data_IF_112771340265
#
_entry.id   IF_112771340265
#
_cell.length_a   1.000
_cell.length_b   1.000
_cell.length_c   1.000
_cell.angle_alpha   90.00
_cell.angle_beta   90.00
_cell.angle_gamma   90.00
#
_symmetry.space_group_name_H-M   'P 1'
#
loop_
_entity.id
_entity.type
_entity.pdbx_description
1 polymer ?
#
# COMPACT_ATOMS: atom_id res chain seq x y z
N UNK A 1 20.11 -0.24 -24.11
CA UNK A 1 20.01 -0.92 -22.33
C UNK A 1 18.79 -0.99 -22.57
N UNK A 2 17.82 -1.87 -22.15
CA UNK A 2 16.52 -1.54 -21.84
C UNK A 2 16.66 -0.73 -20.15
N UNK A 3 16.03 0.24 -20.32
CA UNK A 3 15.38 1.13 -18.82
C UNK A 3 14.31 -0.25 -18.47
N UNK A 4 14.41 0.09 -16.68
CA UNK A 4 13.62 -0.91 -16.00
C UNK A 4 12.40 -0.11 -16.10
N UNK A 5 11.38 -0.13 -16.37
CA UNK A 5 9.75 0.00 -16.51
C UNK A 5 9.77 0.89 -15.15
N UNK A 6 10.57 0.46 -13.82
CA UNK A 6 10.25 0.53 -12.44
C UNK A 6 11.90 0.22 -12.11
N UNK A 7 11.94 1.14 -10.88
CA UNK A 7 13.10 1.40 -9.96
C UNK A 7 13.01 0.12 -8.72
N UNK A 8 14.13 -0.14 -7.97
CA UNK A 8 13.71 -0.42 -6.76
C UNK A 8 12.20 -0.85 -6.36
N UNK A 9 12.12 -1.43 -5.49
CA UNK A 9 11.00 -1.70 -5.09
C UNK A 9 10.53 -0.69 -3.79
N UNK A 10 9.70 0.42 -3.75
CA UNK A 10 9.58 0.62 -2.82
C UNK A 10 8.92 0.44 -1.36
N UNK A 11 7.70 -0.38 -1.89
CA UNK A 11 7.06 -0.93 -0.36
C UNK A 11 7.01 -2.49 -0.93
N UNK A 12 6.15 -3.32 0.40
CA UNK A 12 5.69 -4.38 0.46
C UNK A 12 4.29 -4.36 1.26
N UNK A 13 3.59 -4.52 0.68
CA UNK A 13 2.14 -4.45 1.44
C UNK A 13 1.65 -6.23 1.82
N UNK A 14 1.32 -5.77 3.25
CA UNK A 14 0.24 -7.07 3.60
C UNK A 14 -1.05 -6.74 4.04
N UNK A 15 -2.13 -7.54 3.58
CA UNK A 15 -3.23 -8.01 4.21
C UNK A 15 -3.02 -8.41 5.30
N UNK A 16 -4.45 -8.17 6.46
CA UNK A 16 -4.08 -8.67 7.98
C UNK A 16 -5.64 -8.11 8.56
N UNK A 17 -5.66 -9.65 9.46
CA UNK A 17 -7.20 -9.94 10.12
C UNK A 17 -7.51 -8.74 10.98
N UNK A 18 -6.24 -8.32 11.46
CA UNK A 18 -5.99 -7.40 12.82
C UNK A 18 -5.12 -6.70 13.12
N UNK A 19 -5.12 -5.05 12.46
CA UNK A 19 -3.99 -4.26 12.62
C UNK A 19 -2.94 -3.88 13.60
N UNK A 20 -3.50 -3.68 14.26
CA UNK A 20 -3.03 -3.21 16.11
C UNK A 20 -1.83 -5.24 16.61
N UNK A 21 -2.63 -6.11 16.77
CA UNK A 21 -1.96 -7.08 16.50
C UNK A 21 -0.76 -7.84 15.48
N UNK A 22 -1.03 -7.29 14.64
CA UNK A 22 0.06 -7.37 13.37
C UNK A 22 0.93 -6.04 13.58
N UNK A 23 0.68 -5.49 13.81
CA UNK A 23 2.01 -4.09 14.13
C UNK A 23 2.55 -4.65 15.86
N UNK A 24 2.39 -5.00 16.82
CA UNK A 24 2.59 -5.48 17.94
C UNK A 24 3.39 -6.62 17.55
N UNK A 25 3.42 -7.46 16.77
CA UNK A 25 4.25 -8.55 16.01
C UNK A 25 5.45 -8.42 15.00
N UNK A 26 5.13 -7.53 14.17
CA UNK A 26 6.19 -6.88 13.73
C UNK A 26 7.18 -6.34 14.55
N UNK A 27 6.99 -5.75 15.20
CA UNK A 27 7.44 -5.04 16.62
C UNK A 27 8.05 -5.97 17.24
N UNK A 28 7.98 -7.38 18.06
CA UNK A 28 8.12 -7.70 19.15
C UNK A 28 9.23 -9.22 18.17
N UNK A 29 9.03 -9.27 16.41
CA UNK A 29 10.19 -9.74 16.09
C UNK A 29 11.02 -10.02 14.89
N UNK A 30 10.72 -8.49 14.61
CA UNK A 30 11.33 -7.66 13.46
C UNK A 30 11.74 -6.50 13.17
N UNK A 31 11.72 -5.89 14.88
CA UNK A 31 12.08 -4.70 15.11
C UNK A 31 11.56 -3.49 14.20
N UNK A 32 10.04 -3.82 13.89
CA UNK A 32 10.03 -2.81 12.87
C UNK A 32 9.35 -1.60 13.39
N UNK A 33 9.98 -0.56 13.42
CA UNK A 33 8.93 0.73 14.07
C UNK A 33 10.27 1.86 13.84
N UNK A 34 9.53 2.87 13.84
CA UNK A 34 8.06 3.58 14.47
C UNK A 34 7.24 3.04 13.81
N UNK A 35 5.96 3.04 13.81
CA UNK A 35 4.71 2.93 12.55
C UNK A 35 4.08 4.36 13.32
N UNK A 36 3.91 4.57 11.50
CA UNK A 36 2.51 5.48 11.61
C UNK A 36 1.44 4.82 11.21
N UNK A 37 0.38 5.00 12.26
CA UNK A 37 -1.12 4.35 11.33
C UNK A 37 -1.99 5.06 11.46
N UNK A 38 -2.72 5.30 9.74
CA UNK A 38 -3.50 5.81 9.37
C UNK A 38 -5.09 5.12 9.29
N UNK A 39 -6.31 5.72 10.33
CA UNK A 39 -7.34 5.01 10.71
C UNK A 39 -8.32 5.69 9.63
N UNK A 40 -9.79 4.96 8.83
CA UNK A 40 -10.25 5.18 8.29
C UNK A 40 -9.96 5.93 6.91
N UNK A 41 -9.01 5.55 6.17
CA UNK A 41 -8.53 5.75 5.08
C UNK A 41 -9.91 5.15 4.01
N UNK A 42 -10.21 6.27 3.41
CA UNK A 42 -11.04 5.76 2.01
C UNK A 42 -10.41 5.97 0.90
N UNK A 43 -10.70 5.13 -0.12
CA UNK A 43 -10.34 5.08 -1.56
C UNK A 43 -11.53 4.58 -2.59
N UNK A 44 -11.64 5.50 -3.39
CA UNK A 44 -12.85 6.05 -4.35
C UNK A 44 -11.79 5.35 -5.38
N UNK A 45 -12.73 4.77 -6.09
CA UNK A 45 -12.55 3.88 -7.70
C UNK A 45 -13.14 2.97 -8.59
N UNK A 46 -12.30 2.27 -8.63
CA UNK A 46 -13.09 1.38 -9.51
C UNK A 46 -12.02 -0.02 -9.58
N UNK A 47 -13.29 -1.31 -9.48
CA UNK A 47 -12.59 -2.64 -8.78
C UNK A 47 -13.07 -3.56 -10.05
N UNK A 48 -12.31 -4.24 -10.87
CA UNK A 48 -12.29 -4.78 -12.32
C UNK A 48 -13.41 -3.85 -13.13
N UNK A 49 -13.52 -2.85 -13.51
CA UNK A 49 -14.49 -1.84 -13.72
C UNK A 49 -15.59 -1.34 -13.26
N UNK A 50 -15.83 -1.79 -12.05
CA UNK A 50 -17.13 -1.33 -11.67
C UNK A 50 -16.72 -0.05 -10.15
N UNK A 51 -17.83 0.68 -10.31
CA UNK A 51 -17.39 1.42 -9.03
C UNK A 51 -17.51 0.94 -7.71
N UNK A 52 -16.69 1.78 -7.00
CA UNK A 52 -16.15 1.07 -5.91
C UNK A 52 -15.77 2.32 -4.37
N UNK A 53 -15.58 2.00 -3.40
CA UNK A 53 -15.38 2.88 -1.97
C UNK A 53 -14.52 1.79 -1.28
N UNK A 54 -13.54 1.34 -1.32
CA UNK A 54 -12.59 0.81 -0.45
C UNK A 54 -12.25 1.53 1.14
N UNK A 55 -12.56 1.26 2.45
CA UNK A 55 -12.43 1.64 3.80
C UNK A 55 -11.40 0.74 4.22
N UNK A 56 -10.31 1.48 4.91
CA UNK A 56 -9.70 0.44 5.62
C UNK A 56 -8.80 1.40 6.57
N UNK A 57 -7.74 0.87 7.64
CA UNK A 57 -6.58 1.21 8.29
C UNK A 57 -5.27 0.93 7.94
N UNK A 58 -4.37 1.76 7.90
CA UNK A 58 -3.13 1.22 7.53
C UNK A 58 -2.09 1.55 8.09
N UNK A 59 -1.19 0.65 8.67
CA UNK A 59 -0.02 0.67 9.33
C UNK A 59 1.27 1.17 8.52
N UNK A 60 2.12 1.97 8.39
CA UNK A 60 3.52 2.41 7.53
C UNK A 60 4.64 2.54 8.40
N UNK A 61 5.54 1.57 8.41
CA UNK A 61 6.76 1.59 8.95
C UNK A 61 8.03 0.88 7.59
N UNK A 62 9.15 1.25 8.32
CA UNK A 62 10.29 0.88 7.59
C UNK A 62 11.34 -0.31 7.95
N UNK A 63 11.89 -0.55 7.42
CA UNK A 63 13.07 -1.38 7.29
C UNK A 63 14.27 -1.74 6.53
N UNK A 64 15.23 -1.00 6.97
CA UNK A 64 16.37 -0.51 5.74
C UNK A 64 15.82 0.74 4.73
N UNK A 65 15.76 0.66 3.78
CA UNK A 65 14.95 1.33 2.78
C UNK A 65 13.73 0.83 2.03
N UNK A 66 13.17 -0.12 2.77
CA UNK A 66 11.70 -0.58 2.02
C UNK A 66 10.80 0.01 3.17
N UNK A 67 9.91 0.52 2.64
CA UNK A 67 7.95 0.80 3.81
C UNK A 67 7.57 -0.66 3.47
N UNK A 68 7.29 -0.89 5.02
CA UNK A 68 5.92 -2.17 5.37
C UNK A 68 4.95 -1.37 5.35
N UNK A 69 4.03 -2.30 5.04
CA UNK A 69 2.44 -1.47 4.53
C UNK A 69 1.62 -3.31 5.27
N UNK A 70 0.84 -2.67 6.98
CA UNK A 70 -0.53 -3.20 6.89
C UNK A 70 -1.44 -2.93 6.68
N UNK A 71 -2.37 -3.90 5.75
CA UNK A 71 -3.81 -3.22 5.41
C UNK A 71 -4.94 -4.49 6.17
N UNK A 72 -5.68 -3.18 7.23
CA UNK A 72 -7.11 -4.30 7.47
C UNK A 72 -8.32 -2.99 6.84
N UNK A 73 -8.58 -4.10 5.62
CA UNK A 73 -10.25 -3.50 5.28
C UNK A 73 -11.25 -3.68 6.56
N UNK A 74 -11.91 -2.50 6.29
CA UNK A 74 -12.51 -1.95 7.39
C UNK A 74 -14.23 -2.15 7.19
N UNK A 75 -14.53 -2.49 5.64
CA UNK A 75 -15.73 -2.46 4.93
C UNK A 75 -16.08 -3.67 3.90
N UNK A 76 -17.25 -4.31 3.91
CA UNK A 76 -17.30 -5.76 3.21
C UNK A 76 -17.40 -5.18 1.25
N UNK A 77 -16.81 -3.61 0.57
CA UNK A 77 -16.86 -3.75 -0.54
C UNK A 77 -15.93 -5.20 -1.52
N UNK A 78 -16.44 -5.34 -2.58
CA UNK A 78 -15.84 -5.75 -3.69
C UNK A 78 -14.26 -5.18 -3.76
N UNK A 79 -12.88 -5.73 -3.52
CA UNK A 79 -12.07 -5.30 -3.49
C UNK A 79 -10.45 -5.83 -3.89
N UNK A 80 -9.50 -5.76 -4.59
CA UNK A 80 -8.55 -6.61 -4.79
C UNK A 80 -7.97 -6.76 -3.23
N UNK A 81 -8.56 -6.42 -1.93
CA UNK A 81 -8.16 -7.19 -0.88
C UNK A 81 -8.65 -8.44 -0.32
N UNK A 82 -9.57 -8.63 -1.11
CA UNK A 82 -10.38 -9.88 -0.96
C UNK A 82 -10.82 -10.84 -1.76
N UNK A 83 -10.88 -12.59 -1.87
CA UNK A 83 -10.65 -13.52 -2.57
C UNK A 83 -12.03 -13.70 -3.53
N UNK A 84 -12.67 -14.43 -4.27
CA UNK A 84 -13.54 -14.88 -5.19
C UNK A 84 -15.08 -15.09 -4.22
N UNK A 85 -14.36 -15.09 -2.80
CA UNK A 85 -15.79 -15.72 -1.99
C UNK A 85 -16.11 -14.26 -1.12
N UNK A 86 -15.28 -12.78 -1.12
CA UNK A 86 -15.32 -12.46 -0.58
C UNK A 86 -14.67 -11.57 0.62
N UNK A 87 -14.02 -12.79 1.42
CA UNK A 87 -13.41 -13.28 2.56
C UNK A 87 -12.02 -12.36 2.31
N UNK A 88 -11.49 -11.71 3.34
CA UNK A 88 -10.56 -10.95 3.43
C UNK A 88 -9.43 -11.95 3.00
N UNK A 89 -8.12 -11.38 2.50
CA UNK A 89 -7.12 -12.00 2.04
C UNK A 89 -6.56 -11.88 3.39
N UNK A 90 -4.99 -12.48 3.38
CA UNK A 90 -4.41 -12.24 4.44
C UNK A 90 -2.64 -12.78 4.13
N UNK A 91 -1.96 -12.12 4.11
CA UNK A 91 -0.99 -12.18 4.24
C UNK A 91 -0.16 -11.27 3.11
N UNK A 92 1.60 -11.47 2.35
CA UNK A 92 1.69 -10.85 1.85
C UNK A 92 0.52 -10.54 0.02
N UNK A 93 0.03 -9.99 -0.12
CA UNK A 93 -0.64 -8.67 -1.35
C UNK A 93 0.04 -8.06 -1.94
N UNK A 94 1.11 -7.34 -2.45
CA UNK A 94 1.41 -6.66 -3.15
C UNK A 94 2.76 -5.95 -2.92
N UNK A 95 4.07 -5.98 -4.09
CA UNK A 95 4.83 -4.87 -4.20
C UNK A 95 3.99 -3.68 -4.54
N UNK A 96 5.36 -2.61 -4.22
CA UNK A 96 4.97 -1.37 -4.58
C UNK A 96 5.59 -0.21 -5.02
N UNK A 97 5.77 0.43 -6.40
CA UNK A 97 6.62 1.33 -6.73
C UNK A 97 6.19 2.34 -6.59
N UNK A 98 6.80 3.90 -6.07
CA UNK A 98 6.40 5.37 -6.36
C UNK A 98 7.15 5.72 -7.51
N UNK A 99 5.77 6.47 -8.49
CA UNK A 99 5.66 6.89 -9.78
C UNK A 99 5.69 8.28 -9.82
N UNK A 100 6.73 8.85 -10.94
CA UNK A 100 6.08 10.34 -11.29
C UNK A 100 4.75 10.67 -11.72
N UNK A 101 4.35 9.74 -12.80
CA UNK A 101 3.45 9.61 -13.39
C UNK A 101 2.44 8.56 -13.68
N UNK A 102 1.37 8.73 -12.94
CA UNK A 102 0.93 7.09 -12.68
C UNK A 102 0.18 5.96 -14.16
N UNK A 103 -0.33 7.62 -15.02
CA UNK A 103 -0.88 6.73 -16.08
C UNK A 103 0.18 6.46 -16.89
N UNK A 104 1.51 7.06 -17.22
CA UNK A 104 2.40 6.50 -17.87
C UNK A 104 3.11 5.50 -17.64
N UNK A 105 3.27 4.72 -16.08
CA UNK A 105 3.40 3.87 -15.53
C UNK A 105 2.52 2.52 -15.79
N UNK A 106 1.48 2.35 -16.47
CA UNK A 106 0.36 1.98 -15.82
C UNK A 106 0.34 1.44 -17.79
N UNK A 107 0.39 2.39 -18.65
CA UNK A 107 0.93 2.34 -20.18
C UNK A 107 1.90 1.21 -20.19
N UNK A 108 2.86 1.39 -19.75
CA UNK A 108 3.94 0.82 -20.07
C UNK A 108 4.07 -0.85 -19.02
N UNK A 109 3.01 -0.68 -17.45
CA UNK A 109 2.92 -1.93 -17.50
C UNK A 109 1.91 -2.95 -18.61
N UNK A 110 0.69 -2.60 -18.48
CA UNK A 110 -0.18 -2.90 -19.63
C UNK A 110 0.65 -3.58 -20.91
N UNK A 111 1.31 -2.54 -21.24
CA UNK A 111 1.84 -3.09 -22.97
C UNK A 111 2.94 -3.83 -22.33
N UNK A 112 3.80 -4.74 -21.12
CA UNK A 112 4.23 -5.70 -21.28
C UNK A 112 3.19 -7.30 -20.47
N UNK A 113 1.84 -7.07 -20.60
CA UNK A 113 0.73 -7.62 -20.69
C UNK A 113 -0.01 -7.85 -18.81
N UNK A 114 0.44 -7.11 -18.15
CA UNK A 114 -0.36 -6.89 -16.79
C UNK A 114 -1.33 -6.55 -17.20
N UNK A 115 -2.37 -7.08 -16.42
CA UNK A 115 -4.18 -6.20 -16.23
C UNK A 115 -4.19 -5.32 -15.18
N UNK A 116 -4.98 -4.00 -15.29
CA UNK A 116 -5.43 -2.81 -14.33
C UNK A 116 -6.39 -3.63 -14.02
N UNK A 117 -6.58 -4.35 -12.50
CA UNK A 117 -7.76 -4.67 -11.73
C UNK A 117 -8.38 -3.71 -10.84
N UNK A 118 -7.35 -2.34 -10.15
CA UNK A 118 -7.99 -1.87 -9.01
C UNK A 118 -7.38 -0.47 -9.60
N UNK A 119 -8.05 0.67 -9.43
CA UNK A 119 -8.09 1.88 -10.05
C UNK A 119 -8.33 2.75 -8.45
N UNK A 120 -7.53 3.50 -7.62
CA UNK A 120 -8.25 4.47 -6.53
C UNK A 120 -7.81 5.77 -6.28
N UNK A 121 -8.47 6.40 -5.92
CA UNK A 121 -7.51 8.18 -5.57
C UNK A 121 -8.35 8.21 -3.90
N UNK A 122 -7.58 8.71 -3.42
CA UNK A 122 -7.95 9.47 -2.42
C UNK A 122 -7.25 11.21 -2.32
N UNK A 123 -7.58 12.21 -1.80
CA UNK A 123 -6.96 13.62 -1.19
C UNK A 123 -5.25 13.35 -1.47
N UNK A 124 -4.79 12.33 -1.04
CA UNK A 124 -3.05 12.70 -1.22
C UNK A 124 -2.29 11.61 -2.32
N UNK A 125 -2.95 10.44 -3.06
CA UNK A 125 -2.85 10.00 -3.29
C UNK A 125 -3.64 9.23 -4.45
N UNK A 126 -3.27 8.36 -5.62
CA UNK A 126 -3.96 8.07 -6.60
C UNK A 126 -2.80 6.57 -6.79
N UNK A 127 -3.67 5.64 -7.03
CA UNK A 127 -2.99 4.02 -6.66
C UNK A 127 -3.65 3.50 -8.43
N UNK A 128 -2.79 2.29 -8.49
CA UNK A 128 -3.34 1.14 -9.46
C UNK A 128 -2.69 0.04 -9.03
N UNK A 129 -3.57 -1.21 -9.29
CA UNK A 129 -2.89 -2.79 -8.64
C UNK A 129 -3.11 -3.31 -10.30
N UNK A 130 -2.09 -4.12 -10.24
CA UNK A 130 -2.11 -4.77 -11.96
C UNK A 130 -1.30 -6.16 -11.28
N UNK A 131 -2.41 -7.28 -12.17
CA UNK A 131 -2.23 -8.58 -12.18
C UNK A 131 -1.55 -8.95 -13.12
N UNK A 132 -0.58 -10.14 -13.20
CA UNK A 132 -0.06 -10.70 -14.31
C UNK A 132 -0.85 -12.12 -14.83
N UNK A 133 -1.72 -12.04 -15.22
CA UNK A 133 -2.90 -13.37 -16.12
C UNK A 133 -1.49 -14.81 -16.24
N UNK A 134 -0.55 -14.81 -16.29
CA UNK A 134 0.29 -15.93 -16.42
C UNK A 134 1.48 -16.02 -15.50
N UNK A 135 1.31 -15.65 -14.06
CA UNK A 135 1.60 -15.24 -13.18
C UNK A 135 1.18 -14.89 -11.64
N UNK A 136 -0.33 -15.55 -11.40
CA UNK A 136 -1.18 -15.06 -10.22
C UNK A 136 -0.82 -15.43 -8.77
N UNK A 137 0.44 -14.29 -8.48
CA UNK A 137 1.48 -14.55 -7.17
C UNK A 137 0.82 -13.04 -6.44
N UNK A 138 2.15 -12.27 -6.34
CA UNK A 138 1.92 -11.17 -6.03
C UNK A 138 1.36 -9.93 -6.90
N UNK A 139 0.52 -8.87 -6.29
CA UNK A 139 0.41 -8.18 -7.33
C UNK A 139 1.23 -6.82 -7.31
N UNK A 140 1.33 -6.30 -8.60
CA UNK A 140 1.95 -5.11 -8.85
C UNK A 140 1.39 -3.75 -8.52
N UNK A 141 1.51 -3.09 -7.69
CA UNK A 141 1.04 -1.73 -7.14
C UNK A 141 2.18 -0.40 -7.64
N UNK A 142 1.42 0.55 -8.24
CA UNK A 142 1.74 1.95 -8.55
C UNK A 142 1.41 2.83 -8.13
N UNK A 143 1.89 3.50 -7.62
CA UNK A 143 1.90 4.79 -6.14
C UNK A 143 2.20 6.14 -6.78
N UNK A 144 0.80 7.13 -7.09
CA UNK A 144 1.79 8.85 -7.58
C UNK A 144 1.09 9.39 -6.17
N UNK A 145 1.65 10.34 -5.82
CA UNK A 145 1.64 10.99 -4.72
C UNK A 145 2.27 12.26 -4.89
N UNK A 146 2.02 13.55 -4.21
CA UNK A 146 2.65 14.83 -4.14
C UNK A 146 3.38 14.54 -2.84
N UNK A 147 4.75 14.45 -2.59
CA UNK A 147 5.91 14.56 -1.83
C UNK A 147 5.72 13.08 -1.00
N UNK A 148 5.46 11.99 -1.90
CA UNK A 148 5.47 10.40 -1.33
C UNK A 148 6.95 10.13 -1.12
N UNK A 149 7.70 10.57 -2.23
CA UNK A 149 8.97 10.40 -2.23
C UNK A 149 9.76 10.78 -0.92
N UNK A 150 9.66 12.09 -0.44
CA UNK A 150 10.11 12.59 0.76
C UNK A 150 9.24 11.93 1.64
N UNK A 151 8.29 12.11 1.84
CA UNK A 151 7.72 11.20 2.89
C UNK A 151 8.50 9.31 3.35
N UNK A 152 8.40 9.02 2.17
CA UNK A 152 9.42 7.86 2.15
C UNK A 152 10.63 8.04 3.53
N UNK A 153 11.40 8.99 2.20
CA UNK A 153 12.70 9.39 2.76
C UNK A 153 12.63 10.07 4.23
N UNK A 154 11.70 10.38 4.34
CA UNK A 154 11.80 10.91 6.27
C UNK A 154 11.69 10.08 6.74
N UNK A 155 10.87 8.70 6.66
CA UNK A 155 10.54 7.38 7.44
C UNK A 155 11.46 6.88 7.23
N UNK A 156 12.47 6.47 6.74
CA UNK A 156 13.38 5.38 6.47
C UNK A 156 14.48 6.06 7.41
N UNK A 157 14.51 7.43 7.57
CA UNK A 157 15.73 8.22 8.33
C UNK A 157 15.25 8.32 9.57
N UNK A 158 13.86 8.68 10.15
CA UNK A 158 13.14 8.28 11.50
C UNK A 158 13.18 6.84 11.98
N UNK A 159 13.18 6.01 11.12
CA UNK A 159 13.59 4.16 11.55
C UNK A 159 14.90 4.57 12.02
N UNK A 160 15.53 4.89 10.98
CA UNK A 160 17.36 4.27 11.55
C UNK A 160 17.50 5.11 12.72
N UNK A 161 16.97 6.90 13.02
CA UNK A 161 17.24 7.15 14.42
C UNK A 161 16.40 6.51 15.33
N UNK A 162 15.18 5.63 15.47
CA UNK A 162 14.63 5.28 15.95
C UNK A 162 15.41 4.08 17.41
N UNK A 163 14.98 4.60 18.55
CA UNK A 163 14.91 4.68 20.07
C UNK A 163 14.63 3.51 20.42
N UNK A 164 13.21 3.13 20.17
CA UNK A 164 12.28 2.35 20.82
C UNK A 164 11.34 3.19 21.23
N UNK A 165 11.02 4.54 21.28
CA UNK A 165 10.35 4.97 22.02
C UNK A 165 9.01 5.68 21.18
N UNK A 166 7.65 5.72 21.82
CA UNK A 166 6.90 6.33 21.07
C UNK A 166 6.98 5.15 19.87
N UNK A 167 6.24 3.98 20.05
CA UNK A 167 6.43 2.82 19.05
C UNK A 167 5.15 3.03 18.07
N UNK A 168 4.15 4.10 17.66
CA UNK A 168 2.89 4.17 17.53
C UNK A 168 2.43 5.44 17.57
N UNK A 169 2.83 6.02 16.35
CA UNK A 169 1.82 7.08 15.97
C UNK A 169 0.51 6.79 14.86
N UNK A 170 -0.65 7.64 15.94
CA UNK A 170 -2.20 7.20 15.18
C UNK A 170 -2.33 8.56 14.27
N UNK A 171 -2.71 8.82 13.25
CA UNK A 171 -3.66 9.67 12.35
C UNK A 171 -4.60 9.27 11.90
N UNK A 172 -5.52 10.22 12.15
CA UNK A 172 -7.51 9.71 11.94
C UNK A 172 -7.07 10.65 10.24
N UNK A 173 -7.35 9.59 9.26
CA UNK A 173 -7.60 10.43 8.00
C UNK A 173 -9.06 10.93 7.23
N UNK A 174 -9.89 10.54 8.14
CA UNK A 174 -11.26 10.97 7.83
C UNK A 174 -11.42 12.48 7.97
N UNK A 175 -10.55 13.03 8.69
CA UNK A 175 -10.18 14.10 9.42
C UNK A 175 -10.10 15.31 8.44
N UNK A 176 -9.03 14.66 7.17
CA UNK A 176 -8.34 15.57 5.99
C UNK A 176 -9.43 15.56 4.95
N UNK A 177 -10.53 15.03 4.82
CA UNK A 177 -11.69 14.99 4.23
C UNK A 177 -12.43 16.06 4.47
N UNK A 178 -12.49 16.52 4.88
CA UNK A 178 -13.07 17.77 5.21
C UNK A 178 -12.91 19.51 4.81
#
# INVERSE_FOLDING_TARGET
MNDPVLGPIDQIGYVVADLDRSIARWRARHDAGPWTVFRNVRLEGRYLGEPVTVTMDVGLAYRGDLQIELIHVTNDAPSPYRDAHGQPLAGLHHVAWVVDDLDAAVARLTARGLRVVFEAANPATRVAYLDDADDPGVRVEVIEGAGMRDMIAHGIAEARAWDGADPVRIIDASAAAA
#
